data_IF_602365169417
#
_entry.id   IF_602365169417
#
_cell.length_a   1.000
_cell.length_b   1.000
_cell.length_c   1.000
_cell.angle_alpha   90.00
_cell.angle_beta   90.00
_cell.angle_gamma   90.00
#
_symmetry.space_group_name_H-M   'P 1'
#
loop_
_entity.id
_entity.type
_entity.pdbx_description
1 polymer ?
#
# COMPACT_ATOMS: atom_id res chain seq x y z
N UNK A 1 5.97 2.63 -11.46
CA UNK A 1 5.82 4.62 -11.14
C UNK A 1 6.60 4.60 -10.01
N UNK A 2 6.61 4.19 -8.76
CA UNK A 2 7.88 4.91 -7.52
C UNK A 2 9.28 4.56 -7.76
N UNK A 3 9.98 4.17 -8.57
CA UNK A 3 11.05 3.83 -8.86
C UNK A 3 11.12 5.32 -9.73
N UNK A 4 9.91 5.73 -10.75
CA UNK A 4 10.38 7.24 -11.33
C UNK A 4 10.49 8.52 -10.80
N UNK A 5 9.26 8.75 -9.59
CA UNK A 5 9.03 9.43 -8.46
C UNK A 5 10.38 9.15 -7.59
N UNK A 6 11.01 8.08 -7.28
CA UNK A 6 12.30 8.34 -6.50
C UNK A 6 13.61 8.99 -7.45
N UNK A 7 13.57 8.70 -8.88
CA UNK A 7 14.89 9.33 -9.88
C UNK A 7 14.65 10.65 -9.90
N UNK A 8 13.21 11.71 -10.08
CA UNK A 8 12.69 12.54 -10.22
C UNK A 8 12.79 13.41 -8.60
N UNK A 9 12.85 12.75 -7.77
CA UNK A 9 12.99 12.90 -6.39
C UNK A 9 11.88 13.89 -6.13
N UNK A 10 10.85 13.45 -5.78
CA UNK A 10 9.24 13.36 -6.08
C UNK A 10 8.63 12.32 -5.02
N UNK A 11 7.51 13.07 -4.62
CA UNK A 11 6.77 12.11 -3.64
C UNK A 11 7.09 11.34 -2.55
N UNK A 12 8.61 12.27 -1.72
CA UNK A 12 9.13 11.95 -0.72
C UNK A 12 8.21 11.98 0.63
N UNK A 13 8.76 11.54 1.58
CA UNK A 13 8.09 11.78 3.07
C UNK A 13 8.67 12.75 4.07
N UNK A 14 8.90 12.89 5.32
CA UNK A 14 8.99 14.14 5.36
C UNK A 14 10.41 13.54 6.05
N UNK A 15 11.09 14.90 6.59
CA UNK A 15 12.63 15.53 6.98
C UNK A 15 12.72 14.18 8.53
N UNK A 16 13.78 13.43 8.16
CA UNK A 16 14.12 12.38 8.98
C UNK A 16 15.40 12.10 9.79
N UNK A 17 15.93 12.21 10.72
CA UNK A 17 17.32 11.59 10.99
C UNK A 17 17.87 10.03 11.25
N UNK A 18 16.56 9.57 10.34
CA UNK A 18 16.54 8.29 11.00
C UNK A 18 17.54 7.57 9.59
N UNK A 19 18.45 6.85 9.94
CA UNK A 19 19.23 6.14 9.26
C UNK A 19 18.99 5.43 7.83
N UNK A 20 17.73 5.47 7.33
CA UNK A 20 17.04 5.33 5.73
C UNK A 20 17.15 6.55 4.84
N UNK A 21 16.97 7.67 5.86
CA UNK A 21 17.19 8.84 5.21
C UNK A 21 17.65 9.27 4.04
N UNK A 22 17.05 9.87 2.80
CA UNK A 22 18.27 10.13 2.05
C UNK A 22 17.95 11.34 1.53
N UNK A 23 19.33 12.00 1.38
CA UNK A 23 19.17 13.50 0.62
C UNK A 23 18.79 13.44 -0.95
N UNK A 24 17.94 13.95 -1.76
CA UNK A 24 17.67 14.29 -2.65
C UNK A 24 18.73 15.98 -3.75
N UNK A 25 19.13 15.75 -4.73
CA UNK A 25 19.59 16.47 -5.41
C UNK A 25 18.58 17.82 -5.43
N UNK A 26 19.69 18.87 -5.34
CA UNK A 26 19.39 20.30 -5.60
C UNK A 26 18.70 20.62 -6.75
N UNK A 27 17.29 21.22 -6.38
CA UNK A 27 16.40 21.76 -7.78
C UNK A 27 15.56 20.34 -7.79
N UNK A 28 14.99 19.76 -7.16
CA UNK A 28 14.03 18.42 -7.12
C UNK A 28 12.91 19.19 -5.94
N UNK A 29 11.60 18.45 -6.37
CA UNK A 29 10.49 18.75 -5.31
C UNK A 29 10.82 18.50 -4.21
N UNK A 30 11.29 17.30 -4.30
CA UNK A 30 11.64 17.34 -2.54
C UNK A 30 12.51 18.29 -2.00
N UNK A 31 14.47 18.54 -2.68
CA UNK A 31 14.77 19.64 -2.55
C UNK A 31 14.20 21.24 -1.70
N UNK A 32 12.82 21.58 -2.61
CA UNK A 32 12.36 22.65 -2.28
C UNK A 32 11.74 22.59 -0.86
N UNK A 33 11.21 21.35 0.03
CA UNK A 33 10.77 21.65 1.15
C UNK A 33 12.28 21.30 1.91
N UNK A 34 12.94 20.10 1.77
CA UNK A 34 13.99 19.34 2.90
C UNK A 34 15.02 20.72 2.28
N UNK A 35 15.51 21.08 2.04
CA UNK A 35 16.84 21.96 1.90
C UNK A 35 18.32 21.38 1.84
N UNK A 36 18.11 20.49 1.19
CA UNK A 36 19.29 19.49 1.98
C UNK A 36 18.97 18.53 2.70
N UNK A 37 18.08 18.39 3.45
CA UNK A 37 17.58 17.46 4.76
C UNK A 37 17.20 16.50 4.35
N UNK A 38 17.76 15.41 4.95
CA UNK A 38 17.49 13.71 4.95
C UNK A 38 15.77 13.75 4.95
N UNK A 39 15.16 12.88 4.08
CA UNK A 39 13.40 12.40 4.00
C UNK A 39 12.97 11.26 3.84
N UNK A 40 12.47 10.54 4.77
CA UNK A 40 11.88 9.21 4.41
C UNK A 40 12.03 9.30 2.69
N UNK A 41 12.59 8.17 1.97
CA UNK A 41 12.36 7.15 0.61
C UNK A 41 10.88 6.50 0.73
N UNK A 42 9.78 7.39 1.03
CA UNK A 42 8.35 6.56 1.43
C UNK A 42 7.97 5.85 -0.42
N UNK A 43 8.43 5.78 -1.45
CA UNK A 43 8.26 5.28 -2.81
C UNK A 43 9.52 4.09 -2.58
N UNK A 44 10.29 3.81 -1.90
CA UNK A 44 11.36 2.65 -1.67
C UNK A 44 10.77 1.87 -0.83
N UNK A 45 10.02 2.52 0.12
CA UNK A 45 8.94 1.37 1.43
C UNK A 45 7.40 1.22 0.43
N UNK A 46 7.53 2.14 -0.11
CA UNK A 46 5.46 1.58 -0.79
C UNK A 46 6.39 0.01 -1.74
N UNK A 47 7.33 0.57 -2.63
CA UNK A 47 8.18 -0.41 -3.41
C UNK A 47 8.12 -1.66 -2.57
N UNK A 48 8.94 -1.82 -1.80
CA UNK A 48 9.36 -3.07 -0.82
C UNK A 48 8.06 -3.95 0.02
N UNK A 49 6.79 -2.77 0.32
CA UNK A 49 5.42 -3.49 0.64
C UNK A 49 4.93 -4.11 -0.05
N UNK A 50 4.77 -3.99 -1.67
CA UNK A 50 3.95 -4.26 -2.83
C UNK A 50 5.05 -4.99 -3.17
N UNK A 51 6.09 -5.95 -3.01
CA UNK A 51 7.13 -6.71 -3.57
C UNK A 51 6.39 -8.01 -2.16
N UNK A 52 6.55 -7.84 -0.53
CA UNK A 52 6.52 -8.24 -0.05
C UNK A 52 4.65 -8.63 -0.43
N UNK A 53 3.98 -8.24 -0.28
CA UNK A 53 2.63 -8.13 -0.78
C UNK A 53 2.38 -9.65 -1.86
N UNK A 54 3.09 -9.47 -3.17
CA UNK A 54 3.65 -10.00 -4.08
C UNK A 54 4.06 -11.29 -4.08
N UNK A 55 5.43 -11.58 -2.94
CA UNK A 55 5.39 -12.72 -2.42
C UNK A 55 4.97 -13.99 -1.66
N UNK A 56 3.99 -12.81 -0.98
CA UNK A 56 2.51 -13.35 -0.34
C UNK A 56 1.70 -14.67 -1.20
N UNK A 57 1.15 -13.57 -1.93
CA UNK A 57 0.19 -14.01 -3.19
C UNK A 57 0.49 -15.16 -3.82
N UNK A 58 2.04 -14.58 -4.01
CA UNK A 58 2.96 -15.79 -5.38
C UNK A 58 2.52 -17.19 -4.32
N UNK A 59 2.88 -16.95 -2.74
CA UNK A 59 3.37 -18.63 -1.90
C UNK A 59 1.69 -18.64 -1.61
N UNK A 60 0.96 -18.22 -1.98
CA UNK A 60 -0.64 -18.42 -1.34
C UNK A 60 -1.44 -18.92 -2.99
N UNK A 61 -0.92 -19.07 -4.20
CA UNK A 61 -1.52 -19.29 -5.76
C UNK A 61 -1.51 -20.41 -5.86
N UNK A 62 -0.52 -21.69 -5.21
CA UNK A 62 -0.66 -23.02 -5.70
C UNK A 62 -1.51 -23.34 -4.62
N UNK A 63 -2.26 -22.98 -3.73
CA UNK A 63 -3.11 -23.43 -2.97
C UNK A 63 -5.09 -23.67 -3.93
N UNK A 64 -5.47 -24.38 -3.09
CA UNK A 64 -7.01 -25.04 -3.67
C UNK A 64 -7.98 -23.77 -2.98
N UNK A 65 -7.97 -22.42 -3.23
CA UNK A 65 -8.73 -21.72 -2.89
C UNK A 65 -9.61 -21.54 -3.38
N UNK A 66 -11.11 -21.10 -3.60
CA UNK A 66 -12.19 -20.67 -3.84
C UNK A 66 -11.77 -19.59 -5.21
N UNK A 67 -12.16 -18.67 -6.11
CA UNK A 67 -11.62 -18.07 -6.69
C UNK A 67 -12.37 -16.64 -6.42
N UNK A 68 -11.30 -15.51 -6.69
CA UNK A 68 -11.37 -14.09 -5.62
C UNK A 68 -10.75 -14.36 -4.20
N UNK A 69 -10.24 -15.43 -3.76
CA UNK A 69 -9.48 -15.67 -2.57
C UNK A 69 -8.25 -15.03 -2.16
N UNK A 70 -7.82 -14.63 -3.63
CA UNK A 70 -6.18 -13.57 -3.94
C UNK A 70 -6.33 -12.41 -4.07
N UNK A 71 -7.62 -12.09 -4.77
CA UNK A 71 -7.84 -10.67 -4.74
C UNK A 71 -8.07 -10.09 -3.53
N UNK A 72 -9.18 -11.07 -2.59
CA UNK A 72 -9.75 -10.28 -1.60
C UNK A 72 -8.32 -10.06 -0.47
N UNK A 73 -7.36 -11.41 -0.53
CA UNK A 73 -6.18 -10.95 0.34
C UNK A 73 -5.48 -9.60 -0.21
N UNK A 74 -5.15 -9.13 -1.13
CA UNK A 74 -4.50 -8.39 -2.26
C UNK A 74 -5.33 -7.27 -1.67
N UNK A 75 -6.52 -6.84 -1.47
CA UNK A 75 -7.13 -5.97 -1.15
C UNK A 75 -6.72 -5.87 0.66
N UNK A 76 -7.04 -6.41 1.28
CA UNK A 76 -6.94 -6.38 2.72
C UNK A 76 -5.44 -5.89 2.76
N UNK A 77 -4.58 -6.95 2.46
CA UNK A 77 -3.36 -6.51 2.20
C UNK A 77 -2.38 -4.98 2.45
N UNK A 78 -2.81 -5.06 0.97
CA UNK A 78 -2.59 -3.31 0.14
C UNK A 78 -3.25 -2.02 1.19
N UNK A 79 -4.25 -2.32 1.70
CA UNK A 79 -5.04 -1.46 2.28
C UNK A 79 -4.01 -1.16 3.66
N UNK A 80 -3.82 -2.29 4.18
CA UNK A 80 -2.94 -2.37 5.60
C UNK A 80 -1.90 -1.67 5.44
N UNK A 81 -0.96 -1.86 4.03
CA UNK A 81 0.25 -1.14 3.89
C UNK A 81 0.12 0.35 3.56
N UNK A 82 -0.92 0.71 3.14
CA UNK A 82 -1.04 1.86 2.84
C UNK A 82 -1.83 2.51 3.86
N UNK A 83 -2.53 2.21 4.98
CA UNK A 83 -2.40 2.56 6.28
C UNK A 83 -1.58 3.15 7.50
N UNK A 84 -0.40 2.32 7.31
CA UNK A 84 1.12 2.01 7.68
C UNK A 84 1.91 3.24 7.30
N UNK A 85 1.42 3.37 5.48
CA UNK A 85 2.78 4.37 5.05
C UNK A 85 1.59 5.95 4.55
N UNK A 86 0.83 5.70 5.23
CA UNK A 86 0.03 6.81 4.74
C UNK A 86 0.63 8.37 5.73
N UNK A 87 0.92 8.10 7.30
CA UNK A 87 1.13 9.08 8.23
C UNK A 87 2.81 9.69 7.31
N UNK A 88 3.61 9.00 6.60
CA UNK A 88 5.00 9.16 6.02
C UNK A 88 4.70 9.61 4.25
N UNK A 89 3.67 10.24 3.91
CA UNK A 89 3.08 10.75 3.16
C UNK A 89 3.19 12.42 3.21
N UNK A 90 3.90 13.09 2.57
CA UNK A 90 3.38 14.26 2.21
C UNK A 90 2.80 14.88 1.37
N UNK A 91 2.00 14.13 0.24
CA UNK A 91 1.22 14.06 -0.69
C UNK A 91 -0.32 13.72 -0.29
N UNK A 92 -0.71 14.02 0.96
CA UNK A 92 -2.07 13.35 1.75
C UNK A 92 -3.70 14.47 0.99
N UNK A 93 -4.35 13.64 0.15
CA UNK A 93 -5.33 13.94 -0.12
C UNK A 93 -6.86 13.89 1.22
N UNK A 94 -7.35 14.98 1.79
CA UNK A 94 -8.61 15.04 2.26
C UNK A 94 -10.01 15.29 1.40
N UNK A 95 -10.71 13.93 2.25
CA UNK A 95 -11.90 14.92 2.04
C UNK A 95 -12.47 15.65 3.42
N UNK A 96 -13.84 16.72 3.18
CA UNK A 96 -14.04 17.14 4.06
C UNK A 96 -15.59 17.02 4.21
N UNK A 97 -15.87 16.35 5.14
CA UNK A 97 -17.48 16.29 5.64
C UNK A 97 -17.89 16.88 6.79
N UNK A 98 -19.02 17.40 6.87
CA UNK A 98 -19.24 17.76 8.32
C UNK A 98 -18.57 18.65 8.87
N UNK A 99 -17.40 19.29 8.54
CA UNK A 99 -15.87 20.14 9.16
C UNK A 99 -15.65 19.09 9.60
N UNK A 100 -15.60 18.01 9.38
CA UNK A 100 -14.44 17.21 9.46
C UNK A 100 -13.02 16.37 8.37
N UNK A 101 -11.75 17.04 8.36
CA UNK A 101 -10.81 16.63 7.56
C UNK A 101 -10.57 14.99 7.28
N UNK A 102 -10.89 14.30 6.70
CA UNK A 102 -11.17 12.70 6.84
C UNK A 102 -10.34 12.38 6.04
N UNK A 103 -8.55 12.14 6.26
CA UNK A 103 -7.63 11.56 4.80
C UNK A 103 -8.06 10.47 4.31
N UNK A 104 -8.03 10.82 2.90
CA UNK A 104 -8.40 9.91 2.20
C UNK A 104 -8.60 8.48 1.76
N UNK A 105 -7.08 8.45 1.98
CA UNK A 105 -6.02 7.10 2.22
C UNK A 105 -6.98 5.90 3.44
N UNK A 106 -7.30 6.11 4.54
CA UNK A 106 -7.87 6.03 5.64
C UNK A 106 -9.36 5.35 5.29
N UNK A 107 -10.10 5.97 4.80
CA UNK A 107 -11.40 6.44 4.14
C UNK A 107 -11.20 5.25 3.04
N UNK A 108 -10.74 5.10 2.10
CA UNK A 108 -10.70 4.12 1.14
C UNK A 108 -10.03 2.94 1.34
N UNK A 109 -8.61 3.14 2.48
CA UNK A 109 -8.26 1.45 3.01
C UNK A 109 -9.16 0.92 3.69
N UNK A 110 -9.94 1.62 4.69
CA UNK A 110 -11.34 1.01 5.14
C UNK A 110 -12.09 0.08 4.75
N UNK A 111 -12.54 0.98 3.42
CA UNK A 111 -14.10 0.36 2.57
C UNK A 111 -12.94 -0.98 1.75
N UNK A 112 -11.80 -0.69 1.31
CA UNK A 112 -11.45 -1.69 0.46
C UNK A 112 -11.11 -2.98 1.60
N UNK A 113 -10.57 -2.92 2.68
CA UNK A 113 -10.55 -3.59 3.48
C UNK A 113 -11.51 -4.55 3.47
N UNK A 114 -12.88 -3.68 4.31
CA UNK A 114 -14.20 -3.85 4.42
C UNK A 114 -14.53 -4.93 3.22
N UNK A 115 -14.25 -4.55 1.88
CA UNK A 115 -15.10 -5.35 1.12
C UNK A 115 -14.44 -6.65 0.96
N UNK A 116 -12.87 -6.42 1.10
CA UNK A 116 -12.33 -8.18 1.03
C UNK A 116 -12.53 -8.74 2.18
N UNK A 117 -12.56 -8.07 3.55
CA UNK A 117 -13.36 -9.33 4.37
C UNK A 117 -14.74 -9.47 4.28
N UNK A 118 -15.70 -8.75 3.79
CA UNK A 118 -17.53 -9.15 3.32
C UNK A 118 -17.26 -10.53 2.51
N UNK A 119 -16.33 -10.07 0.84
CA UNK A 119 -16.32 -11.27 0.25
C UNK A 119 -15.94 -12.22 0.54
N UNK A 120 -14.49 -12.57 1.37
CA UNK A 120 -13.91 -13.34 2.10
C UNK A 120 -15.11 -14.60 2.65
N UNK A 121 -15.74 -13.81 3.66
CA UNK A 121 -16.49 -14.45 4.28
C UNK A 121 -18.24 -14.75 3.34
N UNK A 122 -18.36 -13.79 2.82
CA UNK A 122 -19.89 -14.06 2.16
C UNK A 122 -19.58 -15.67 1.61
N UNK A 123 -18.44 -15.36 0.58
CA UNK A 123 -18.53 -16.37 -0.45
C UNK A 123 -17.28 -17.90 0.37
N UNK A 124 -17.49 -17.57 1.58
CA UNK A 124 -16.53 -18.97 2.49
C UNK A 124 -15.00 -18.94 1.44
N UNK A 125 -14.52 -17.91 0.64
CA UNK A 125 -13.43 -18.34 0.08
C UNK A 125 -11.93 -19.16 0.37
N UNK A 126 -12.02 -19.15 1.88
CA UNK A 126 -11.31 -20.10 2.42
C UNK A 126 -11.30 -21.62 2.46
N UNK A 127 -12.68 -22.08 1.91
CA UNK A 127 -12.81 -23.52 1.73
C UNK A 127 -12.07 -23.61 0.24
N UNK A 128 -11.43 -25.23 0.40
CA UNK A 128 -11.43 -25.65 -0.57
C UNK A 128 -12.07 -25.47 -2.28
N UNK A 129 -11.76 -25.18 -3.62
CA UNK A 129 -12.76 -25.28 -4.79
C UNK A 129 -12.94 -26.63 -5.08
N UNK A 130 -13.91 -27.21 -4.75
CA UNK A 130 -14.35 -28.76 -5.78
C UNK A 130 -14.10 -28.92 -6.83
N UNK A 131 -14.57 -27.84 -7.68
CA UNK A 131 -14.18 -27.98 -9.49
C UNK A 131 -12.55 -28.29 -9.67
N UNK A 132 -11.52 -27.75 -8.76
CA UNK A 132 -9.68 -28.25 -8.85
C UNK A 132 -9.51 -29.45 -8.18
N UNK A 133 -10.66 -29.75 -6.84
CA UNK A 133 -10.22 -31.22 -6.57
C UNK A 133 -10.86 -32.34 -7.39
N UNK A 134 -11.67 -32.17 -7.91
CA UNK A 134 -11.99 -33.41 -9.24
C UNK A 134 -10.98 -33.36 -10.67
N UNK A 135 -10.02 -32.89 -10.47
CA UNK A 135 -9.56 -32.57 -11.27
C UNK A 135 -7.59 -33.16 -10.98
N UNK A 136 -7.89 -33.53 -10.12
CA UNK A 136 -6.35 -34.01 -9.31
C UNK A 136 -6.31 -35.38 -8.99
#
# INVERSE_FOLDING_TARGET
>A
GRWGNFTNGEAAGPITEFWTGIVFPAGTAVDHYAHGAPVHPTMVYESLGNFLIFALLWKLRPRNFRPGMLGAVYLITYSALRSVLTPLRMDNQYFVIADTKILAAYAISILLAGVGLFWIFQQKLWLPDEALSRKA
#
